data_IF_007628408634
#
_entry.id   IF_007628408634
#
_cell.length_a   1.000
_cell.length_b   1.000
_cell.length_c   1.000
_cell.angle_alpha   90.00
_cell.angle_beta   90.00
_cell.angle_gamma   90.00
#
_symmetry.space_group_name_H-M   'P 1'
#
loop_
_entity.id
_entity.type
_entity.pdbx_description
1 polymer ?
#
# COMPACT_ATOMS: atom_id res chain seq x y z
N UNK A 1 21.87 -9.05 -42.98
CA UNK A 1 20.71 -8.50 -42.39
C UNK A 1 21.22 -7.83 -40.98
N UNK A 2 20.80 -6.41 -41.17
CA UNK A 2 21.41 -5.82 -40.38
C UNK A 2 20.58 -6.21 -39.19
N UNK A 3 21.33 -6.27 -37.90
CA UNK A 3 21.30 -7.00 -36.51
C UNK A 3 20.06 -5.17 -36.10
N UNK A 4 18.91 -5.95 -35.72
CA UNK A 4 17.71 -4.76 -35.22
C UNK A 4 17.96 -4.59 -33.65
N UNK A 5 18.68 -3.10 -33.28
CA UNK A 5 18.76 -3.01 -31.99
C UNK A 5 17.24 -2.17 -31.43
N UNK A 6 17.40 -2.74 -30.21
CA UNK A 6 15.89 -2.56 -29.44
C UNK A 6 16.77 -1.70 -28.21
N UNK A 7 15.78 -1.52 -27.34
CA UNK A 7 15.94 -0.62 -26.24
C UNK A 7 16.03 -2.03 -25.17
N UNK A 8 16.94 -1.62 -24.39
CA UNK A 8 16.84 -2.87 -23.17
C UNK A 8 16.08 -3.57 -22.61
N UNK A 9 15.14 -2.14 -22.15
CA UNK A 9 13.65 -2.48 -21.56
C UNK A 9 12.72 -2.79 -22.16
N UNK A 10 12.48 -2.57 -23.26
CA UNK A 10 11.93 -2.89 -24.29
C UNK A 10 12.17 -4.76 -24.75
N UNK A 11 12.97 -5.14 -24.85
CA UNK A 11 14.02 -6.31 -25.15
C UNK A 11 13.34 -7.33 -23.54
N UNK A 12 13.95 -6.92 -22.43
CA UNK A 12 13.39 -7.24 -21.01
C UNK A 12 11.90 -7.65 -21.05
N UNK A 13 10.81 -6.60 -21.39
CA UNK A 13 9.48 -6.56 -21.95
C UNK A 13 9.20 -7.43 -22.72
N UNK A 14 9.54 -7.90 -23.62
CA UNK A 14 9.33 -8.72 -25.03
C UNK A 14 9.31 -10.15 -24.33
N UNK A 15 10.22 -10.03 -23.59
CA UNK A 15 10.82 -11.70 -22.61
C UNK A 15 10.23 -11.97 -21.58
N UNK A 16 10.39 -11.07 -20.57
CA UNK A 16 9.48 -11.10 -19.12
C UNK A 16 8.22 -10.70 -18.87
N UNK A 17 7.48 -10.43 -19.82
CA UNK A 17 5.78 -10.23 -20.33
C UNK A 17 5.61 -9.97 -18.58
N UNK A 18 5.67 -11.03 -17.85
CA UNK A 18 5.21 -10.98 -16.47
C UNK A 18 5.56 -10.19 -15.11
N UNK A 19 6.85 -9.07 -15.91
CA UNK A 19 7.09 -7.88 -15.02
C UNK A 19 6.83 -6.77 -16.21
N UNK A 20 6.44 -5.56 -14.69
CA UNK A 20 5.51 -4.15 -15.42
C UNK A 20 7.11 -3.46 -16.22
N UNK A 21 6.97 -2.84 -16.77
CA UNK A 21 7.85 -1.80 -17.25
C UNK A 21 9.04 -0.99 -16.37
N UNK A 22 8.34 -0.36 -14.73
CA UNK A 22 8.49 0.16 -13.95
C UNK A 22 9.71 -0.81 -13.11
N UNK A 23 9.36 -2.11 -13.27
CA UNK A 23 10.05 -2.94 -12.19
C UNK A 23 11.64 -3.39 -13.02
N UNK A 24 11.11 -3.60 -14.24
CA UNK A 24 12.33 -3.93 -15.24
C UNK A 24 13.07 -2.64 -14.95
N UNK A 25 12.41 -1.75 -15.93
CA UNK A 25 13.52 -0.25 -15.45
C UNK A 25 14.28 0.07 -13.79
N UNK A 26 13.81 -0.20 -12.97
CA UNK A 26 14.30 -0.36 -11.74
C UNK A 26 15.22 -1.66 -11.53
N UNK A 27 15.32 -2.91 -12.19
CA UNK A 27 15.85 -3.86 -12.25
C UNK A 27 17.85 -3.24 -12.76
N UNK A 28 17.52 -3.10 -13.62
CA UNK A 28 18.43 -2.19 -14.72
C UNK A 28 19.24 -1.08 -14.26
N UNK A 29 18.47 -0.46 -13.50
CA UNK A 29 19.17 0.77 -12.98
C UNK A 29 19.98 0.15 -11.52
N UNK A 30 19.61 -0.73 -10.56
CA UNK A 30 19.91 -1.58 -9.70
C UNK A 30 21.38 -2.38 -10.10
N UNK A 31 21.43 -2.31 -11.41
CA UNK A 31 22.61 -3.33 -12.32
C UNK A 31 22.29 -4.63 -12.04
N UNK A 32 20.82 -5.10 -12.21
CA UNK A 32 20.34 -6.33 -11.54
C UNK A 32 20.17 -6.93 -13.42
N UNK A 33 20.55 -6.43 -14.40
CA UNK A 33 20.14 -7.05 -15.85
C UNK A 33 21.23 -6.99 -16.61
N UNK A 34 22.33 -8.25 -17.01
CA UNK A 34 23.18 -8.50 -17.93
C UNK A 34 22.68 -8.63 -19.18
N UNK A 35 23.42 -8.10 -20.10
CA UNK A 35 23.86 -8.70 -21.40
C UNK A 35 25.04 -8.84 -22.11
N UNK A 36 24.58 -10.09 -22.47
CA UNK A 36 26.30 -11.04 -23.08
C UNK A 36 27.03 -11.18 -21.49
N UNK A 37 26.19 -11.44 -19.95
CA UNK A 37 27.09 -11.63 -18.87
C UNK A 37 28.25 -10.25 -18.71
N UNK A 38 27.68 -9.10 -19.19
CA UNK A 38 27.89 -7.79 -18.66
C UNK A 38 26.92 -6.96 -18.18
N UNK A 39 26.82 -6.61 -16.81
CA UNK A 39 25.65 -5.76 -16.40
C UNK A 39 25.74 -4.41 -17.19
N UNK A 40 24.30 -3.99 -17.16
CA UNK A 40 23.85 -3.01 -18.29
C UNK A 40 22.75 -2.05 -17.02
N UNK A 41 22.94 -0.57 -17.02
CA UNK A 41 22.22 -0.29 -15.93
C UNK A 41 21.44 1.01 -16.26
N UNK A 42 21.51 1.20 -17.82
CA UNK A 42 20.41 1.82 -18.38
C UNK A 42 19.62 1.20 -19.68
N UNK A 43 18.16 1.96 -18.95
CA UNK A 43 16.93 0.99 -19.64
C UNK A 43 17.30 1.34 -21.06
N UNK A 44 17.33 2.59 -21.47
CA UNK A 44 17.50 2.97 -23.01
C UNK A 44 18.95 2.48 -24.00
N UNK A 45 19.82 1.95 -23.21
CA UNK A 45 20.95 1.12 -23.96
C UNK A 45 20.38 0.23 -25.20
N UNK A 46 20.78 0.55 -26.64
CA UNK A 46 20.94 -0.02 -27.47
C UNK A 46 21.48 -1.39 -27.69
N UNK A 47 20.49 -2.65 -27.50
CA UNK A 47 21.09 -4.00 -27.54
C UNK A 47 20.47 -4.78 -28.59
N UNK A 48 21.17 -5.55 -29.02
CA UNK A 48 20.82 -6.46 -30.04
C UNK A 48 19.90 -7.51 -29.98
N UNK A 49 18.53 -7.38 -30.72
CA UNK A 49 18.14 -8.34 -30.67
C UNK A 49 18.16 -10.03 -30.12
N UNK A 50 19.38 -10.26 -30.68
CA UNK A 50 20.02 -11.20 -30.42
C UNK A 50 20.51 -11.69 -29.30
N UNK A 51 21.07 -10.75 -28.80
CA UNK A 51 22.02 -10.55 -27.54
C UNK A 51 21.26 -11.29 -26.11
N UNK A 52 21.97 -12.50 -25.92
CA UNK A 52 21.75 -12.74 -24.18
C UNK A 52 21.11 -11.58 -23.41
N UNK A 53 20.38 -11.98 -22.93
CA UNK A 53 19.59 -10.73 -21.50
C UNK A 53 18.93 -11.68 -20.57
N UNK A 54 19.99 -11.75 -19.27
CA UNK A 54 19.13 -12.27 -18.23
C UNK A 54 18.89 -11.10 -17.17
N UNK A 55 17.80 -11.66 -16.46
CA UNK A 55 17.10 -10.50 -14.67
C UNK A 55 17.95 -11.51 -13.91
N UNK A 56 19.20 -10.87 -12.91
CA UNK A 56 19.67 -11.50 -11.91
C UNK A 56 19.09 -11.33 -10.59
N UNK A 57 17.76 -10.31 -10.71
CA UNK A 57 16.63 -9.58 -9.71
C UNK A 57 16.24 -10.75 -8.99
N UNK A 58 15.97 -10.39 -7.81
CA UNK A 58 14.73 -11.30 -7.04
C UNK A 58 13.68 -11.17 -7.11
N UNK A 59 12.61 -11.44 -7.35
CA UNK A 59 10.74 -11.05 -7.77
C UNK A 59 10.40 -10.76 -6.43
N UNK A 60 10.17 -9.40 -6.09
CA UNK A 60 9.70 -9.03 -4.99
C UNK A 60 8.46 -9.68 -4.91
N UNK A 61 8.22 -9.82 -3.43
CA UNK A 61 7.09 -10.43 -2.64
C UNK A 61 5.44 -9.55 -3.14
N UNK A 62 5.67 -8.35 -3.00
CA UNK A 62 4.91 -7.41 -3.14
C UNK A 62 4.96 -6.55 -4.71
N UNK A 63 3.96 -5.68 -5.12
CA UNK A 63 3.72 -5.00 -6.30
C UNK A 63 4.69 -3.97 -5.76
N UNK A 64 4.50 -3.41 -5.01
CA UNK A 64 5.34 -2.02 -4.26
C UNK A 64 5.80 -2.31 -2.35
N UNK A 65 6.55 -1.47 -2.10
CA UNK A 65 7.08 -1.36 -1.15
C UNK A 65 5.98 -1.48 0.15
N UNK A 66 5.40 -0.84 0.10
CA UNK A 66 3.87 -0.85 1.14
C UNK A 66 3.69 -1.79 1.24
N UNK A 67 3.63 -2.93 0.50
CA UNK A 67 3.17 -4.43 0.82
C UNK A 67 4.15 -4.72 2.76
N UNK A 68 5.19 -4.47 2.37
CA UNK A 68 5.97 -5.02 3.68
C UNK A 68 5.36 -4.52 5.34
N UNK A 69 5.15 -2.61 5.18
CA UNK A 69 4.03 -2.39 6.27
C UNK A 69 3.12 -3.07 6.90
N UNK A 70 2.14 -3.05 6.01
CA UNK A 70 1.00 -3.76 6.36
C UNK A 70 1.53 -5.63 6.51
N UNK A 71 2.44 -6.01 6.17
CA UNK A 71 3.11 -7.48 6.26
C UNK A 71 3.38 -7.01 7.64
N UNK A 72 4.26 -6.20 8.56
CA UNK A 72 4.44 -5.98 9.46
C UNK A 72 3.72 -5.96 10.51
N UNK A 73 2.47 -5.07 10.28
CA UNK A 73 1.46 -4.84 10.84
C UNK A 73 0.92 -6.37 11.01
N UNK A 74 0.15 -7.29 10.24
CA UNK A 74 -0.22 -8.42 10.41
C UNK A 74 0.09 -9.41 11.31
N UNK A 75 1.98 -9.49 11.19
CA UNK A 75 2.33 -10.52 11.98
C UNK A 75 2.89 -9.92 13.67
N UNK A 76 2.87 -8.64 13.68
CA UNK A 76 3.58 -7.85 14.92
C UNK A 76 2.43 -8.03 15.63
N UNK A 77 1.25 -8.04 15.35
CA UNK A 77 0.01 -7.35 15.89
C UNK A 77 -1.60 -8.42 16.02
N UNK A 78 -1.08 -9.76 15.23
CA UNK A 78 -1.40 -10.96 15.41
C UNK A 78 -2.68 -10.54 14.55
N UNK A 79 -3.05 -10.10 13.35
CA UNK A 79 -4.12 -9.61 12.30
C UNK A 79 -4.26 -10.98 11.63
N UNK A 80 -6.20 -11.41 12.25
CA UNK A 80 -6.12 -12.43 11.22
C UNK A 80 -6.81 -11.83 9.37
N UNK A 81 -5.90 -11.99 9.09
CA UNK A 81 -6.72 -12.07 7.61
C UNK A 81 -7.61 -13.28 6.37
N UNK A 82 -6.91 -14.04 6.91
CA UNK A 82 -7.21 -15.77 5.83
C UNK A 82 -8.97 -15.57 5.76
N UNK A 83 -9.50 -15.52 4.55
CA UNK A 83 -11.44 -15.58 4.40
C UNK A 83 -11.99 -14.29 4.41
N UNK A 84 -11.06 -13.13 4.96
CA UNK A 84 -11.50 -11.85 5.41
C UNK A 84 -11.98 -11.19 3.98
N UNK A 85 -13.17 -10.77 3.96
CA UNK A 85 -12.84 -9.15 2.70
C UNK A 85 -12.58 -8.22 3.44
N UNK A 86 -11.83 -7.99 2.58
CA UNK A 86 -11.03 -6.41 2.51
C UNK A 86 -11.66 -5.31 2.12
N UNK A 87 -11.22 -4.20 2.42
CA UNK A 87 -11.24 -2.52 2.10
C UNK A 87 -9.39 -2.35 2.03
N UNK A 88 -8.99 -1.72 1.04
CA UNK A 88 -8.03 -1.34 0.53
C UNK A 88 -8.19 0.41 0.62
N UNK A 89 -8.02 1.19 1.24
CA UNK A 89 -8.06 2.83 0.87
C UNK A 89 -6.89 3.35 0.88
N UNK A 90 -6.57 3.78 -0.35
CA UNK A 90 -5.44 4.59 -0.82
C UNK A 90 -4.49 3.39 -1.47
N UNK A 91 -5.42 2.49 -2.24
CA UNK A 91 -4.48 1.14 -3.20
C UNK A 91 -3.53 1.90 -4.13
N UNK A 92 -3.89 2.92 -4.85
CA UNK A 92 -1.96 3.25 -5.15
C UNK A 92 -1.74 2.26 -6.39
N UNK A 93 -0.56 1.59 -6.17
CA UNK A 93 0.12 0.60 -7.10
C UNK A 93 -0.58 -0.57 -6.60
N UNK A 94 -1.31 -1.20 -5.54
CA UNK A 94 -1.90 -2.13 -4.76
C UNK A 94 -0.71 -2.95 -3.78
N UNK A 95 -0.09 -2.43 -3.21
CA UNK A 95 1.02 -2.88 -2.03
C UNK A 95 0.13 -3.42 -0.98
N UNK A 96 -0.62 -2.90 -0.09
CA UNK A 96 -1.72 -3.27 0.90
C UNK A 96 -2.30 -4.49 0.09
N UNK A 97 -3.17 -4.40 -0.50
CA UNK A 97 -3.55 -5.68 -1.66
C UNK A 97 -3.43 -6.40 -1.89
N UNK A 98 -2.22 -6.64 -2.68
CA UNK A 98 -1.54 -7.65 -2.89
C UNK A 98 -1.05 -8.62 -1.49
N UNK A 99 -0.72 -7.82 -0.47
CA UNK A 99 -0.57 -8.29 0.90
C UNK A 99 -1.58 -8.78 1.83
N UNK A 100 -3.08 -8.31 1.51
CA UNK A 100 -4.19 -8.90 2.28
C UNK A 100 -4.06 -10.29 1.44
N UNK A 101 -4.29 -10.09 -0.08
CA UNK A 101 -3.79 -11.29 -1.34
C UNK A 101 -3.58 -12.38 -0.49
N UNK A 102 -2.21 -12.38 -0.55
CA UNK A 102 -1.47 -13.39 -0.23
C UNK A 102 -1.06 -13.98 1.34
N UNK A 103 -1.87 -13.31 2.07
CA UNK A 103 -2.66 -13.47 3.75
C UNK A 103 -3.69 -14.13 3.67
N UNK A 104 -4.24 -13.99 2.63
CA UNK A 104 -5.58 -14.97 2.52
C UNK A 104 -6.81 -14.19 2.68
N UNK A 105 -7.06 -12.91 1.97
CA UNK A 105 -8.08 -12.14 1.80
C UNK A 105 -8.78 -13.14 0.73
N UNK A 106 -10.56 -13.35 0.82
CA UNK A 106 -11.09 -13.80 -0.17
C UNK A 106 -11.52 -13.00 -0.60
N UNK A 107 -11.75 -11.55 -0.83
CA UNK A 107 -12.08 -10.75 -1.69
C UNK A 107 -11.47 -9.18 -1.10
N UNK A 108 -11.26 -8.49 -2.07
CA UNK A 108 -10.60 -6.99 -1.75
C UNK A 108 -10.95 -5.48 -2.29
N UNK A 109 -11.86 -5.07 -1.90
CA UNK A 109 -12.23 -3.69 -2.61
C UNK A 109 -10.85 -2.69 -2.61
N UNK A 110 -10.41 -1.95 -3.37
CA UNK A 110 -9.29 -1.49 -3.51
C UNK A 110 -10.00 0.04 -4.11
N UNK A 111 -9.85 0.98 -3.37
CA UNK A 111 -10.49 2.32 -3.38
C UNK A 111 -9.22 3.45 -3.67
N UNK A 112 -9.55 4.38 -4.56
CA UNK A 112 -8.26 5.63 -5.21
C UNK A 112 -8.90 6.92 -5.32
N UNK A 113 -8.13 7.65 -5.11
CA UNK A 113 -8.47 9.20 -5.74
C UNK A 113 -7.69 9.39 -6.95
N UNK A 114 -7.09 8.60 -7.36
CA UNK A 114 -5.94 8.42 -8.45
C UNK A 114 -6.59 7.69 -9.70
N UNK A 115 -6.20 6.80 -10.83
CA UNK A 115 -6.33 6.33 -11.63
C UNK A 115 -5.25 6.02 -12.69
N UNK A 116 -5.00 4.73 -12.92
CA UNK A 116 -4.15 4.45 -13.91
C UNK A 116 -2.33 3.68 -13.19
N UNK A 117 -2.82 3.73 -11.37
CA UNK A 117 -1.82 3.65 -11.11
C UNK A 117 -1.58 1.91 -10.28
N UNK A 118 -2.58 1.31 -10.86
CA UNK A 118 -2.66 0.15 -10.18
C UNK A 118 -1.83 -0.96 -10.89
N UNK A 119 -1.02 -1.75 -9.93
CA UNK A 119 -0.26 -2.58 -11.29
C UNK A 119 -1.19 -4.01 -11.80
N UNK A 120 -0.77 -4.40 -12.89
CA UNK A 120 -1.57 -5.38 -13.70
C UNK A 120 -1.87 -6.55 -12.87
N UNK A 121 -1.27 -7.11 -12.21
CA UNK A 121 -1.48 -8.48 -11.25
C UNK A 121 -2.11 -8.01 -10.48
N UNK A 122 -2.32 -7.07 -9.98
CA UNK A 122 -3.47 -6.73 -8.68
C UNK A 122 -5.22 -6.24 -10.11
N UNK A 123 -5.05 -5.75 -11.06
CA UNK A 123 -5.89 -5.49 -11.62
C UNK A 123 -6.75 -6.51 -12.23
N UNK A 124 -6.11 -7.47 -12.59
CA UNK A 124 -6.22 -9.01 -13.03
C UNK A 124 -6.82 -10.01 -12.16
N UNK A 125 -6.77 -9.49 -10.93
CA UNK A 125 -6.63 -10.89 -9.73
C UNK A 125 -8.42 -10.84 -10.06
N UNK A 126 -9.03 -11.90 -9.61
CA UNK A 126 -11.07 -11.89 -9.85
C UNK A 126 -11.08 -11.61 -8.32
N UNK A 127 -10.67 -11.76 -7.56
CA UNK A 127 -10.36 -11.19 -5.50
C UNK A 127 -10.63 -9.50 -5.73
N UNK A 128 -10.29 -8.90 -6.52
CA UNK A 128 -10.12 -7.36 -6.39
C UNK A 128 -11.14 -6.77 -7.38
N UNK A 129 -11.82 -5.99 -6.66
CA UNK A 129 -12.81 -5.04 -7.48
C UNK A 129 -11.49 -3.48 -7.07
N UNK A 130 -11.33 -3.01 -8.39
CA UNK A 130 -11.07 -1.99 -8.38
C UNK A 130 -12.01 -0.46 -8.38
N UNK A 131 -12.00 0.52 -7.49
CA UNK A 131 -12.44 1.47 -7.62
C UNK A 131 -12.22 2.66 -7.93
N UNK A 132 -11.41 3.41 -8.86
CA UNK A 132 -10.60 4.57 -9.08
C UNK A 132 -11.26 6.06 -8.85
N UNK A 133 -10.36 7.21 -8.84
CA UNK A 133 -11.67 7.80 -8.51
C UNK A 133 -12.81 8.13 -8.03
N UNK A 134 -12.61 8.01 -6.96
CA UNK A 134 -13.17 7.80 -5.69
C UNK A 134 -12.26 8.52 -4.50
N UNK A 135 -13.19 9.30 -3.53
CA UNK A 135 -12.62 9.72 -2.52
C UNK A 135 -13.66 9.18 -1.30
N UNK A 136 -12.51 8.25 -0.37
CA UNK A 136 -13.24 7.23 0.72
C UNK A 136 -14.25 8.09 1.22
N UNK A 137 -14.13 9.26 1.60
CA UNK A 137 -15.01 10.23 2.37
C UNK A 137 -16.35 9.99 1.96
N UNK A 138 -16.62 9.93 0.39
CA UNK A 138 -17.64 10.40 0.11
C UNK A 138 -18.70 8.65 -0.36
N UNK A 139 -17.40 7.69 -0.18
CA UNK A 139 -17.61 5.94 -0.37
C UNK A 139 -19.28 5.95 0.18
N UNK A 140 -20.71 5.87 -0.54
CA UNK A 140 -21.84 5.77 -0.17
C UNK A 140 -21.95 4.17 0.11
N UNK A 141 -21.26 3.18 0.11
CA UNK A 141 -21.46 1.83 0.14
C UNK A 141 -20.49 1.18 0.18
N UNK A 142 -20.44 -0.46 -0.37
CA UNK A 142 -19.78 -1.18 -0.88
C UNK A 142 -20.77 -2.37 -1.28
N UNK A 143 -20.70 -3.30 -2.26
CA UNK A 143 -21.90 -4.47 -2.14
C UNK A 143 -22.10 -5.18 -1.38
N UNK A 144 -21.09 -5.24 -0.54
CA UNK A 144 -20.93 -6.10 0.64
C UNK A 144 -20.46 -5.34 1.95
N UNK A 145 -20.69 -5.79 3.35
CA UNK A 145 -19.61 -5.22 4.16
C UNK A 145 -19.02 -6.17 4.33
N UNK A 146 -17.46 -5.11 4.89
CA UNK A 146 -16.37 -5.56 5.33
C UNK A 146 -15.80 -5.93 6.18
N UNK A 147 -14.80 -7.43 6.17
CA UNK A 147 -14.42 -7.51 7.76
C UNK A 147 -12.85 -7.18 8.04
N UNK A 148 -12.54 -6.46 7.45
CA UNK A 148 -10.75 -5.92 7.25
C UNK A 148 -10.87 -4.25 6.87
N UNK A 149 -10.40 -3.26 7.33
CA UNK A 149 -10.11 -2.28 6.35
C UNK A 149 -8.67 -2.25 6.79
N UNK A 150 -7.98 -1.22 5.63
CA UNK A 150 -6.88 -0.69 5.48
C UNK A 150 -6.60 0.72 5.12
N UNK A 151 -5.97 1.88 5.80
CA UNK A 151 -6.24 2.99 5.60
C UNK A 151 -4.58 3.42 5.57
N UNK A 152 -4.35 3.61 4.25
CA UNK A 152 -3.05 4.25 3.78
C UNK A 152 -3.15 5.63 3.02
N UNK A 153 -3.96 6.64 3.50
CA UNK A 153 -4.03 7.69 2.87
C UNK A 153 -3.09 8.61 3.15
N UNK A 154 -2.84 10.05 2.24
CA UNK A 154 -2.05 10.98 1.82
C UNK A 154 -2.96 12.32 1.97
N UNK A 155 -2.31 13.17 2.73
CA UNK A 155 -2.92 14.35 2.83
C UNK A 155 -4.47 15.03 3.07
N UNK A 156 -4.42 13.97 4.24
CA UNK A 156 -6.15 13.84 4.97
C UNK A 156 -5.95 13.20 6.15
N UNK A 157 -6.43 13.41 7.09
CA UNK A 157 -6.58 13.07 8.28
C UNK A 157 -7.33 11.93 8.28
N UNK A 158 -6.68 10.77 9.33
CA UNK A 158 -7.85 9.60 9.44
C UNK A 158 -9.12 9.80 10.06
N UNK A 159 -9.29 11.05 10.62
CA UNK A 159 -10.19 10.82 11.77
C UNK A 159 -11.50 11.61 10.48
N UNK A 160 -11.28 12.30 9.19
CA UNK A 160 -12.13 12.96 8.86
C UNK A 160 -12.65 11.73 7.51
N UNK A 161 -12.06 10.28 7.42
CA UNK A 161 -12.70 8.94 6.84
C UNK A 161 -13.40 8.15 7.83
N UNK A 162 -13.41 8.14 9.04
CA UNK A 162 -13.78 7.24 9.79
C UNK A 162 -15.46 7.26 9.61
N UNK A 163 -16.29 8.10 9.21
CA UNK A 163 -18.03 8.40 8.73
C UNK A 163 -17.73 7.01 7.82
N UNK A 164 -17.25 7.26 7.11
CA UNK A 164 -17.27 6.63 5.82
C UNK A 164 -16.97 5.16 6.04
N UNK A 165 -15.90 4.94 6.78
CA UNK A 165 -15.33 3.67 7.21
C UNK A 165 -16.30 2.80 8.07
N UNK A 166 -16.62 3.54 8.87
CA UNK A 166 -17.25 3.09 10.06
C UNK A 166 -19.02 2.37 9.07
N UNK A 167 -19.47 2.91 7.95
CA UNK A 167 -20.42 2.46 7.37
C UNK A 167 -20.43 1.68 6.50
N UNK A 168 -19.01 0.95 5.75
CA UNK A 168 -18.68 -0.03 5.45
C UNK A 168 -18.49 -1.19 5.79
N UNK A 169 -17.64 -0.86 6.98
CA UNK A 169 -17.42 -2.24 7.58
C UNK A 169 -18.63 -2.91 8.49
N UNK A 170 -18.34 -4.30 8.70
CA UNK A 170 -19.44 -5.20 9.59
C UNK A 170 -19.24 -4.89 11.01
N UNK A 171 -19.98 -5.49 12.16
CA UNK A 171 -19.38 -5.47 13.62
C UNK A 171 -18.34 -6.38 13.47
N UNK A 172 -17.31 -5.99 14.60
CA UNK A 172 -16.28 -7.01 15.07
C UNK A 172 -14.81 -6.98 14.14
N UNK A 173 -15.25 -5.69 13.00
CA UNK A 173 -14.14 -5.78 12.13
C UNK A 173 -13.01 -5.17 12.05
N UNK A 174 -11.72 -5.66 11.45
CA UNK A 174 -10.53 -4.97 12.25
C UNK A 174 -10.18 -3.65 11.45
N UNK A 175 -9.95 -2.88 11.81
CA UNK A 175 -8.74 -1.72 11.12
C UNK A 175 -7.91 -1.35 11.40
N UNK A 176 -7.05 -1.45 10.20
CA UNK A 176 -5.83 -0.95 10.41
C UNK A 176 -5.47 0.58 9.52
N UNK A 177 -4.63 0.97 10.56
CA UNK A 177 -4.71 2.59 9.78
C UNK A 177 -2.76 3.09 9.55
N UNK A 178 -2.31 3.23 8.24
CA UNK A 178 -1.27 3.96 8.55
C UNK A 178 -0.71 5.44 8.90
N UNK A 179 -0.95 5.71 10.38
CA UNK A 179 -0.80 7.29 10.97
C UNK A 179 0.46 8.13 10.61
N UNK A 180 0.18 9.02 9.60
CA UNK A 180 1.51 9.48 8.98
C UNK A 180 1.35 10.99 9.83
N UNK A 181 2.77 11.06 10.80
CA UNK A 181 2.17 12.13 11.58
C UNK A 181 2.45 13.69 10.69
N UNK A 182 3.43 13.63 9.62
CA UNK A 182 3.28 15.06 8.87
C UNK A 182 1.73 15.41 7.93
N UNK A 183 0.69 14.78 8.32
CA UNK A 183 -0.81 15.03 7.79
C UNK A 183 -1.65 15.34 9.18
N UNK A 184 -1.15 14.86 10.18
CA UNK A 184 -1.85 14.63 11.06
C UNK A 184 -1.50 15.97 12.73
N UNK A 185 -0.27 16.19 11.57
CA UNK A 185 0.39 17.12 13.03
C UNK A 185 -0.49 18.88 13.00
N UNK A 186 -0.14 19.33 13.45
CA UNK A 186 -0.21 21.12 13.32
C UNK A 186 0.68 21.83 12.50
N UNK A 187 0.50 22.67 11.57
CA UNK A 187 1.37 23.15 10.84
C UNK A 187 2.77 23.70 11.33
N UNK A 188 2.72 24.26 12.43
CA UNK A 188 3.74 24.26 13.79
C UNK A 188 4.66 23.14 13.84
N UNK A 189 4.05 22.00 13.94
CA UNK A 189 4.81 21.34 14.12
C UNK A 189 5.54 20.49 12.98
N UNK A 190 5.46 20.17 12.13
CA UNK A 190 5.61 20.36 10.62
C UNK A 190 6.69 20.98 10.22
N UNK A 191 8.30 20.51 10.13
CA UNK A 191 9.92 20.94 9.91
C UNK A 191 9.68 21.34 8.74
N UNK A 192 11.00 21.99 7.94
CA UNK A 192 11.55 21.79 6.47
C UNK A 192 11.92 20.68 5.72
N UNK A 193 10.60 20.44 4.76
CA UNK A 193 10.78 19.77 3.79
C UNK A 193 9.77 18.55 4.45
N UNK A 194 8.55 19.10 5.49
CA UNK A 194 7.28 18.31 5.48
C UNK A 194 7.51 16.96 6.69
N UNK A 195 8.82 16.97 6.80
CA UNK A 195 8.91 16.41 7.86
C UNK A 195 8.96 16.96 9.41
N UNK A 196 7.97 15.55 10.54
CA UNK A 196 8.23 15.78 11.60
C UNK A 196 8.77 14.72 12.39
N UNK A 197 10.21 15.40 12.83
CA UNK A 197 11.32 15.33 13.72
C UNK A 197 11.07 14.39 14.91
N UNK A 198 10.56 15.07 15.99
CA UNK A 198 9.94 14.99 17.17
C UNK A 198 9.52 13.72 17.96
N UNK A 199 9.51 13.09 18.56
CA UNK A 199 9.16 11.89 18.86
C UNK A 199 8.15 12.78 20.08
N UNK A 200 7.44 13.57 20.97
CA UNK A 200 6.91 13.97 21.09
C UNK A 200 5.13 14.07 20.98
N UNK A 201 5.64 14.77 19.25
CA UNK A 201 4.80 15.21 17.80
C UNK A 201 3.97 13.79 17.28
N UNK A 202 5.29 12.96 17.43
CA UNK A 202 4.92 11.46 16.96
C UNK A 202 4.06 10.62 18.06
N UNK A 203 4.47 10.88 19.31
CA UNK A 203 3.17 10.49 20.36
C UNK A 203 1.71 11.48 20.53
N UNK A 204 1.86 12.84 20.40
CA UNK A 204 0.71 13.51 20.35
C UNK A 204 -0.25 13.03 19.24
N UNK A 205 0.41 12.62 17.64
CA UNK A 205 -0.08 12.15 16.79
C UNK A 205 -0.78 11.28 17.29
N UNK A 206 -0.13 10.26 18.10
CA UNK A 206 -0.98 8.50 17.77
C UNK A 206 -1.83 8.66 18.96
N UNK A 207 -1.40 8.72 20.11
CA UNK A 207 -2.66 9.94 21.52
C UNK A 207 -3.76 10.10 20.58
N UNK A 208 -4.03 11.15 19.99
CA UNK A 208 -5.02 11.93 19.17
C UNK A 208 -6.20 10.90 18.09
N UNK A 209 -4.90 10.21 17.28
CA UNK A 209 -5.95 9.63 16.64
C UNK A 209 -6.38 8.17 16.58
N UNK A 210 -5.58 7.21 18.52
CA UNK A 210 -6.26 6.18 19.10
C UNK A 210 -7.27 6.91 19.45
N UNK A 211 -7.62 8.20 20.36
CA UNK A 211 -8.77 8.70 21.18
C UNK A 211 -9.95 9.19 19.96
N UNK A 212 -9.32 9.32 18.95
CA UNK A 212 -10.12 10.20 18.10
C UNK A 212 -11.06 9.20 17.31
N UNK A 213 -10.34 8.25 16.77
CA UNK A 213 -10.64 6.18 16.29
C UNK A 213 -11.56 5.52 17.55
N UNK A 214 -11.31 5.88 18.95
CA UNK A 214 -12.01 5.54 19.96
C UNK A 214 -13.38 6.19 19.60
N UNK A 215 -13.62 7.25 19.42
CA UNK A 215 -15.05 7.71 19.81
C UNK A 215 -15.68 7.38 18.41
N UNK A 216 -15.58 6.78 17.56
CA UNK A 216 -16.30 6.08 16.29
C UNK A 216 -16.93 4.82 16.73
N UNK A 217 -16.57 4.34 18.20
CA UNK A 217 -16.77 2.54 18.61
C UNK A 217 -16.07 1.65 18.76
N UNK A 218 -14.03 2.06 18.11
CA UNK A 218 -13.27 1.40 18.29
C UNK A 218 -12.37 1.36 19.39
N UNK A 219 -12.06 -0.23 19.30
CA UNK A 219 -11.16 -0.36 20.37
C UNK A 219 -9.68 -0.76 19.92
N UNK A 220 -8.81 0.17 20.54
CA UNK A 220 -7.37 -0.09 20.25
C UNK A 220 -6.44 -1.45 20.57
N UNK A 221 -5.70 -2.05 19.61
CA UNK A 221 -5.26 -3.02 19.75
C UNK A 221 -3.91 -3.37 20.10
N UNK A 222 -3.01 -2.10 19.46
CA UNK A 222 -1.65 -1.81 19.47
C UNK A 222 -1.40 -1.17 18.54
N UNK A 223 -0.09 -1.08 18.46
CA UNK A 223 0.88 -0.15 17.11
C UNK A 223 2.03 -0.85 16.81
N UNK A 224 2.60 -0.43 15.97
CA UNK A 224 4.24 -0.78 15.55
C UNK A 224 4.81 0.69 14.78
N UNK A 225 6.01 0.93 15.17
CA UNK A 225 6.61 1.89 13.70
C UNK A 225 6.24 1.08 12.53
N UNK A 226 6.49 1.77 11.26
CA UNK A 226 6.81 0.91 9.94
C UNK A 226 7.56 0.84 9.82
N UNK A 227 7.98 -0.27 9.46
CA UNK A 227 9.64 -0.63 9.10
C UNK A 227 10.05 0.02 7.86
N UNK A 228 9.04 0.90 7.14
CA UNK A 228 9.65 1.77 5.98
C UNK A 228 9.03 3.28 6.74
N UNK A 229 10.32 4.08 6.16
CA UNK A 229 10.07 5.32 6.45
C UNK A 229 8.97 5.85 4.97
N UNK A 230 8.25 6.97 5.65
CA UNK A 230 7.40 7.47 4.80
C UNK A 230 7.96 8.10 3.59
N UNK A 231 7.66 8.87 2.95
CA UNK A 231 8.14 10.15 1.76
C UNK A 231 8.98 10.81 2.36
N UNK A 232 10.08 11.27 2.15
CA UNK A 232 10.90 12.54 2.71
C UNK A 232 11.53 11.94 4.21
N UNK A 233 11.22 10.51 4.56
CA UNK A 233 12.18 10.06 5.24
C UNK A 233 11.09 10.28 6.92
N UNK A 234 9.69 10.54 6.69
CA UNK A 234 8.40 10.42 7.87
C UNK A 234 9.26 9.18 8.51
N UNK A 235 8.92 9.13 9.84
CA UNK A 235 8.81 8.05 10.70
C UNK A 235 6.86 8.22 10.70
N UNK A 236 6.45 6.47 10.16
CA UNK A 236 4.83 6.33 10.23
C UNK A 236 4.73 5.31 11.26
N UNK A 237 3.05 4.98 11.25
CA UNK A 237 2.81 4.16 12.64
C UNK A 237 1.47 3.77 11.81
N UNK A 238 2.06 2.22 12.18
CA UNK A 238 0.56 1.36 11.77
C UNK A 238 -0.03 1.22 13.37
N UNK A 239 -1.44 1.08 13.30
CA UNK A 239 -2.33 1.29 14.28
C UNK A 239 -3.36 0.21 14.06
N UNK A 240 -3.47 -0.51 15.12
CA UNK A 240 -4.53 -1.58 14.58
C UNK A 240 -5.48 -1.35 15.75
N UNK A 241 -7.21 -1.51 14.98
CA UNK A 241 -8.35 -1.52 16.34
C UNK A 241 -9.71 -2.40 15.59
N UNK A 242 -9.96 -2.69 16.97
CA UNK A 242 -11.40 -3.73 16.35
C UNK A 242 -12.42 -3.00 16.86
N UNK A 243 -13.29 -2.84 15.92
CA UNK A 243 -14.58 -2.00 16.21
C UNK A 243 -15.84 -2.84 17.21
N UNK A 244 -16.07 -2.05 18.12
CA UNK A 244 -16.80 -2.75 19.30
C UNK A 244 -18.54 -2.40 18.60
N UNK A 245 -19.29 -3.67 18.67
CA UNK A 245 -20.39 -3.88 18.62
C UNK A 245 -21.08 -2.85 19.40
N UNK A 246 -21.91 -2.26 19.14
CA UNK A 246 -23.13 -1.55 19.28
C UNK A 246 -23.85 -2.40 20.16
N UNK A 247 -23.46 -2.51 21.14
CA UNK A 247 -24.44 -3.04 22.32
C UNK A 247 -25.85 -2.50 22.72
N UNK A 248 -26.37 -2.31 22.31
CA UNK A 248 -27.77 -1.93 22.86
C UNK A 248 -27.94 -2.52 23.66
N UNK A 249 -28.15 -1.48 25.05
CA UNK A 249 -28.77 -1.67 26.24
C UNK A 249 -30.17 -2.37 26.18
N UNK A 250 -29.74 -3.86 26.66
CA UNK A 250 -31.25 -4.55 27.03
C UNK A 250 -32.28 -3.56 28.14
#
# INVERSE_FOLDING_TARGET
>A
MAVQKKRLDEICLERYEQYSRTLIQSWILQGKVTVDGRVVNKAGTPVSDKANVEIIAEIPKYVCRAGYKLEAAIEQLDIKVEGKVALDSGLSTGGFTDCLLQYGASFVYGVDVGYGQVADKIRRDERVCVIERTNLRYLAGLPQKVDLVTLDLSFISILLVMPAVVNVMKEDATLITLVKPQFEARRSQVGGGGIVRDPQVHQEVLEKIIAGVENFGFSNKGWIESPLKGAEGNTEFLVCFTRIANRKPE
#
